data_IF_157053777036
#
_entry.id   IF_157053777036
#
_cell.length_a   1.000
_cell.length_b   1.000
_cell.length_c   1.000
_cell.angle_alpha   90.00
_cell.angle_beta   90.00
_cell.angle_gamma   90.00
#
_symmetry.space_group_name_H-M   'P 1'
#
loop_
_entity.id
_entity.type
_entity.pdbx_description
1 polymer ?
#
# COMPACT_ATOMS: atom_id res chain seq x y z
N UNK A 1 -17.48 -25.56 -6.15
CA UNK A 1 -17.23 -24.42 -5.46
C UNK A 1 -15.71 -23.97 -6.39
N UNK A 2 -16.33 -23.22 -7.30
CA UNK A 2 -15.33 -22.70 -8.09
C UNK A 2 -15.72 -21.06 -8.24
N UNK A 3 -16.74 -20.69 -7.27
CA UNK A 3 -16.76 -19.35 -7.62
C UNK A 3 -16.18 -18.15 -6.60
N UNK A 4 -15.45 -18.53 -6.13
CA UNK A 4 -14.68 -17.58 -5.01
C UNK A 4 -13.12 -17.28 -5.26
N UNK A 5 -12.47 -17.94 -6.71
CA UNK A 5 -11.22 -17.77 -6.98
C UNK A 5 -11.49 -16.49 -8.17
N UNK A 6 -12.47 -17.06 -9.41
CA UNK A 6 -13.12 -16.10 -10.14
C UNK A 6 -13.29 -14.45 -9.23
N UNK A 7 -14.29 -14.65 -8.44
CA UNK A 7 -14.28 -13.39 -8.30
C UNK A 7 -13.66 -12.76 -7.60
N UNK A 8 -12.72 -12.91 -7.07
CA UNK A 8 -11.33 -12.14 -6.60
C UNK A 8 -10.72 -11.94 -8.06
N UNK A 9 -10.26 -12.61 -8.43
CA UNK A 9 -9.58 -12.19 -9.65
C UNK A 9 -10.64 -10.57 -10.85
N UNK A 10 -11.57 -10.98 -10.67
CA UNK A 10 -12.17 -10.20 -11.47
C UNK A 10 -12.37 -8.93 -10.55
N UNK A 11 -12.75 -9.18 -9.31
CA UNK A 11 -12.48 -7.96 -8.92
C UNK A 11 -11.49 -7.08 -8.85
N UNK A 12 -10.05 -7.75 -9.04
CA UNK A 12 -8.72 -7.33 -9.31
C UNK A 12 -8.19 -6.44 -10.67
N UNK A 13 -9.22 -7.37 -11.57
CA UNK A 13 -9.43 -6.79 -13.11
C UNK A 13 -10.05 -5.49 -12.88
N UNK A 14 -11.29 -5.29 -12.10
CA UNK A 14 -12.17 -4.06 -12.16
C UNK A 14 -11.41 -3.04 -11.00
N UNK A 15 -10.50 -3.60 -10.59
CA UNK A 15 -9.33 -2.63 -9.84
C UNK A 15 -8.12 -2.16 -10.15
N UNK A 16 -7.95 -2.75 -11.28
CA UNK A 16 -6.75 -2.60 -12.54
C UNK A 16 -7.33 -1.14 -13.19
N UNK A 17 -8.72 -1.53 -13.62
CA UNK A 17 -8.91 -0.61 -14.63
C UNK A 17 -9.50 0.54 -13.86
N UNK A 18 -9.70 1.09 -12.41
CA UNK A 18 -10.02 2.41 -11.86
C UNK A 18 -9.19 2.92 -12.28
N UNK A 19 -8.95 4.36 -12.63
CA UNK A 19 -8.09 5.58 -12.79
C UNK A 19 -7.52 5.98 -11.39
N UNK A 20 -8.72 5.71 -10.62
CA UNK A 20 -8.16 6.04 -9.29
C UNK A 20 -6.86 5.36 -8.50
N UNK A 21 -7.00 4.27 -8.92
CA UNK A 21 -5.86 2.89 -8.16
C UNK A 21 -4.69 3.41 -9.38
N UNK A 22 -4.86 2.67 -10.61
CA UNK A 22 -3.82 2.48 -11.49
C UNK A 22 -2.97 3.88 -12.14
N UNK A 23 -3.74 5.28 -11.53
CA UNK A 23 -2.84 6.64 -11.95
C UNK A 23 -1.69 6.90 -10.47
N UNK A 24 -1.80 5.68 -9.50
CA UNK A 24 -0.97 5.82 -8.59
C UNK A 24 0.21 5.20 -8.90
N UNK A 25 0.47 4.69 -9.53
CA UNK A 25 1.79 3.60 -9.97
C UNK A 25 1.95 4.20 -11.10
N UNK A 26 3.42 4.21 -11.63
CA UNK A 26 4.06 4.47 -12.60
C UNK A 26 3.64 2.99 -13.72
N UNK A 27 4.07 1.81 -13.21
CA UNK A 27 3.39 0.68 -13.46
C UNK A 27 2.92 -0.35 -13.27
N UNK A 28 1.93 -0.58 -13.06
CA UNK A 28 1.04 -1.40 -12.24
C UNK A 28 1.12 -3.33 -13.09
N UNK A 29 2.00 -3.20 -13.96
CA UNK A 29 2.40 -4.68 -14.41
C UNK A 29 3.14 -5.40 -13.15
N UNK A 30 4.40 -4.85 -12.52
CA UNK A 30 4.75 -5.30 -11.66
C UNK A 30 4.08 -6.23 -10.65
N UNK A 31 3.00 -5.17 -9.96
CA UNK A 31 2.18 -5.46 -8.60
C UNK A 31 1.28 -6.98 -9.28
N UNK A 32 0.48 -6.63 -10.70
CA UNK A 32 -0.38 -7.40 -10.83
C UNK A 32 0.41 -8.95 -11.27
N UNK A 33 1.70 -9.01 -11.60
CA UNK A 33 2.28 -10.00 -12.05
C UNK A 33 2.38 -11.09 -10.21
N UNK A 34 2.76 -9.86 -9.04
CA UNK A 34 2.91 -10.48 -8.20
C UNK A 34 2.19 -10.66 -7.25
N UNK A 35 0.50 -10.11 -7.52
CA UNK A 35 -0.56 -10.70 -7.16
C UNK A 35 -1.08 -12.20 -7.81
N UNK A 36 -0.83 -11.81 -9.21
CA UNK A 36 -0.96 -13.18 -10.21
C UNK A 36 -2.13 -13.51 -9.77
N UNK A 37 -2.45 -15.32 -10.00
CA UNK A 37 -3.33 -16.13 -9.04
C UNK A 37 -2.91 -16.53 -7.57
N UNK A 38 -2.05 -16.23 -6.89
CA UNK A 38 -2.24 -16.23 -5.52
C UNK A 38 -3.56 -15.77 -4.64
N UNK A 39 -4.21 -16.89 -4.11
CA UNK A 39 -5.22 -17.03 -3.13
C UNK A 39 -5.00 -15.34 -2.06
N UNK A 40 -3.81 -15.86 -1.21
CA UNK A 40 -3.69 -14.87 -0.14
C UNK A 40 -3.08 -13.51 -1.17
N UNK A 41 -2.77 -12.99 -1.88
CA UNK A 41 -2.61 -11.61 -2.66
C UNK A 41 -4.19 -10.92 -2.84
N UNK A 42 -4.77 -11.97 -3.87
CA UNK A 42 -5.59 -11.68 -4.35
C UNK A 42 -6.82 -11.13 -3.28
N UNK A 43 -7.07 -12.25 -1.98
CA UNK A 43 -7.98 -11.69 -1.25
C UNK A 43 -7.37 -10.19 -0.59
N UNK A 44 -6.12 -10.10 -0.58
CA UNK A 44 -5.51 -8.53 0.04
C UNK A 44 -5.50 -7.63 -0.71
N UNK A 45 -5.72 -7.75 -2.06
CA UNK A 45 -6.14 -6.81 -2.88
C UNK A 45 -7.62 -6.37 -3.21
N UNK A 46 -8.20 -7.45 -2.70
CA UNK A 46 -10.15 -7.05 -2.75
C UNK A 46 -9.93 -6.16 -1.86
N UNK A 47 -9.30 -6.55 -0.43
CA UNK A 47 -9.52 -5.43 0.77
C UNK A 47 -9.28 -4.25 0.93
N UNK A 48 -7.73 -4.24 -0.75
CA UNK A 48 -7.25 -2.48 -0.19
C UNK A 48 -8.89 -1.65 -1.37
N UNK A 49 -9.26 -2.65 -2.32
CA UNK A 49 -10.30 -1.52 -2.96
C UNK A 49 -11.38 -1.85 -1.97
N UNK A 50 -12.21 -2.17 -1.33
CA UNK A 50 -13.10 -2.12 0.04
C UNK A 50 -12.52 -1.21 0.86
N UNK A 51 -11.33 -1.04 1.36
CA UNK A 51 -10.90 0.02 2.58
C UNK A 51 -10.75 1.38 1.87
N UNK A 52 -10.76 1.24 0.44
CA UNK A 52 -9.96 2.76 -0.64
C UNK A 52 -9.26 3.77 0.19
N UNK A 53 -8.43 3.26 1.10
CA UNK A 53 -7.33 4.19 1.59
C UNK A 53 -6.81 4.99 0.62
N UNK A 54 -6.15 4.31 -0.39
CA UNK A 54 -5.27 4.87 -1.40
C UNK A 54 -6.22 6.18 -2.27
N UNK A 55 -7.37 6.46 -2.08
CA UNK A 55 -9.04 7.56 -2.39
C UNK A 55 -8.41 8.66 -1.34
N UNK A 56 -8.15 8.41 -0.02
CA UNK A 56 -7.51 9.28 1.04
C UNK A 56 -6.02 10.39 0.60
N UNK A 57 -6.14 11.32 0.14
CA UNK A 57 -4.68 12.47 -0.11
C UNK A 57 -3.72 12.76 1.16
N UNK A 58 -4.57 12.72 2.20
CA UNK A 58 -4.28 12.62 3.44
C UNK A 58 -3.32 11.46 4.00
N UNK A 59 -3.69 10.20 3.59
CA UNK A 59 -3.46 8.79 3.68
C UNK A 59 -2.06 8.89 2.99
N UNK A 60 -2.33 8.79 1.56
CA UNK A 60 -1.02 8.87 0.56
C UNK A 60 -0.29 9.65 0.68
N UNK A 61 -0.21 11.33 1.45
CA UNK A 61 0.75 11.97 1.80
C UNK A 61 1.70 11.60 2.62
N UNK A 62 0.88 10.78 3.66
CA UNK A 62 1.80 10.24 5.37
C UNK A 62 2.31 8.98 4.97
N UNK A 63 1.79 8.49 3.55
CA UNK A 63 2.55 7.23 3.40
C UNK A 63 3.61 7.33 2.60
N UNK A 64 4.02 8.50 1.48
CA UNK A 64 5.27 8.65 0.80
C UNK A 64 6.10 9.71 2.13
N UNK A 65 5.85 10.50 2.98
CA UNK A 65 6.41 10.99 3.82
C UNK A 65 6.79 10.14 4.92
N UNK A 66 6.46 8.94 5.31
CA UNK A 66 6.62 8.12 6.53
C UNK A 66 6.88 6.56 6.05
N UNK A 67 6.68 6.07 4.96
CA UNK A 67 6.63 4.67 4.47
C UNK A 67 8.16 4.02 5.16
N UNK A 68 9.78 5.00 5.36
CA UNK A 68 10.59 4.13 5.46
C UNK A 68 10.32 3.72 7.09
N UNK A 69 9.41 4.95 7.93
CA UNK A 69 9.35 4.53 9.40
C UNK A 69 8.52 3.55 9.68
N UNK A 70 7.94 2.82 9.16
CA UNK A 70 7.27 2.10 8.88
C UNK A 70 7.29 0.88 8.59
N UNK A 71 9.05 0.87 8.02
CA UNK A 71 9.93 -0.16 7.44
C UNK A 71 9.15 -0.98 6.51
N UNK A 72 8.31 0.18 5.21
CA UNK A 72 8.27 -0.04 4.15
C UNK A 72 9.23 0.54 2.73
N UNK A 73 9.63 -1.03 2.09
CA UNK A 73 10.39 -0.35 1.28
C UNK A 73 9.62 0.02 -0.35
N UNK A 74 9.07 1.12 -0.12
CA UNK A 74 8.27 1.65 -1.48
C UNK A 74 9.41 2.54 -2.15
N UNK A 75 8.70 2.23 -3.59
CA UNK A 75 9.96 3.68 -4.40
C UNK A 75 8.70 4.11 -4.78
N UNK A 76 9.07 5.54 -5.16
CA UNK A 76 7.88 6.74 -5.58
C UNK A 76 9.43 7.16 -6.99
N UNK A 77 8.33 7.35 -8.26
CA UNK A 77 8.77 8.17 -9.22
C UNK A 77 9.30 9.08 -9.22
N UNK A 78 9.55 10.05 -10.58
CA UNK A 78 9.89 11.80 -10.66
C UNK A 78 8.49 12.39 -10.43
N UNK A 79 7.29 11.76 -10.25
CA UNK A 79 6.05 12.27 -10.41
C UNK A 79 5.18 12.27 -9.12
N UNK A 80 5.93 10.96 -8.03
CA UNK A 80 5.09 10.59 -7.01
C UNK A 80 4.19 9.30 -6.79
N UNK A 81 4.23 9.06 -7.88
CA UNK A 81 3.52 7.70 -8.34
C UNK A 81 4.64 6.67 -7.98
N UNK A 82 3.68 5.43 -7.01
CA UNK A 82 4.60 4.36 -6.47
C UNK A 82 4.90 3.73 -7.81
N UNK A 83 6.16 3.42 -7.80
CA UNK A 83 7.13 2.05 -8.72
C UNK A 83 7.19 0.75 -7.97
N UNK A 84 6.35 0.00 -8.65
CA UNK A 84 6.35 -1.28 -8.17
C UNK A 84 7.37 -2.21 -8.64
N UNK A 85 8.46 -2.54 -7.79
CA UNK A 85 9.46 -3.92 -8.09
C UNK A 85 8.82 -4.89 -7.38
N UNK A 86 9.73 -6.55 -7.49
CA UNK A 86 8.90 -7.63 -6.92
C UNK A 86 9.44 -7.54 -5.45
N UNK A 87 10.51 -6.66 -5.14
CA UNK A 87 10.52 -6.65 -3.96
C UNK A 87 9.80 -5.29 -2.88
N UNK A 88 8.77 -4.27 -3.41
CA UNK A 88 8.28 -3.66 -3.56
C UNK A 88 6.43 -4.19 -2.93
N UNK A 89 6.44 -4.76 -3.92
CA UNK A 89 5.02 -5.24 -4.01
C UNK A 89 4.42 -5.80 -2.75
N UNK A 90 4.94 -6.43 -1.99
CA UNK A 90 4.79 -7.37 -0.58
C UNK A 90 4.39 -6.00 0.24
N UNK A 91 4.92 -4.76 0.11
CA UNK A 91 5.20 -3.68 1.02
C UNK A 91 4.30 -2.68 0.29
N UNK A 92 3.73 -2.54 -0.76
CA UNK A 92 2.57 -1.67 -1.61
C UNK A 92 1.60 -2.82 -0.57
N UNK A 93 0.86 -3.75 -0.82
CA UNK A 93 0.10 -4.33 -0.37
C UNK A 93 0.20 -4.23 1.05
N UNK A 94 0.92 -4.33 2.00
CA UNK A 94 0.69 -4.64 3.42
C UNK A 94 0.61 -2.46 3.37
N UNK A 95 1.43 -1.47 2.90
CA UNK A 95 0.93 -0.22 3.18
C UNK A 95 -0.26 -0.31 2.76
N UNK A 96 -0.99 -0.29 1.70
CA UNK A 96 -2.04 -0.06 1.44
C UNK A 96 -3.83 -0.96 2.66
N UNK A 97 -3.28 -1.85 3.35
CA UNK A 97 -3.71 -2.72 4.52
C UNK A 97 -3.94 -2.13 5.40
N UNK A 98 -2.37 -1.40 6.05
CA UNK A 98 -2.09 -0.62 7.26
C UNK A 98 -3.22 0.49 7.29
N UNK A 99 -4.04 0.13 8.52
CA UNK A 99 -4.62 1.27 8.99
C UNK A 99 -3.97 2.40 10.21
N UNK A 100 -2.31 1.86 10.46
CA UNK A 100 -1.63 2.71 11.52
C UNK A 100 -1.43 4.09 10.50
N UNK A 101 -1.12 3.99 9.37
CA UNK A 101 -1.21 5.05 8.97
C UNK A 101 -2.40 6.81 8.82
N UNK A 102 -3.55 5.64 9.21
CA UNK A 102 -4.87 6.18 8.71
C UNK A 102 -5.37 6.73 10.75
N UNK A 103 -4.51 5.81 11.29
CA UNK A 103 -4.81 6.59 12.82
C UNK A 103 -4.41 7.27 13.44
N UNK A 104 -5.55 8.76 13.74
CA UNK A 104 -4.20 10.39 14.21
C UNK A 104 -3.69 9.78 15.74
N UNK A 105 -3.70 8.29 15.84
CA UNK A 105 -2.70 8.29 17.45
C UNK A 105 -1.32 7.95 17.15
N UNK A 106 -0.76 7.94 15.79
CA UNK A 106 0.18 7.58 15.80
C UNK A 106 1.25 8.74 16.18
N UNK A 107 0.62 9.78 16.24
CA UNK A 107 1.57 10.95 16.39
C UNK A 107 1.92 11.10 17.81
N UNK A 108 1.51 10.20 18.72
CA UNK A 108 1.96 10.18 20.10
C UNK A 108 3.04 9.26 21.02
N UNK A 109 3.65 8.58 19.77
CA UNK A 109 4.97 7.71 20.55
C UNK A 109 5.85 7.53 19.36
N UNK A 110 6.84 8.70 19.46
CA UNK A 110 8.12 8.80 19.59
C UNK A 110 8.83 10.28 19.80
N UNK A 111 8.28 10.67 21.10
CA UNK A 111 9.63 11.52 21.77
C UNK A 111 9.93 10.99 22.89
N UNK A 112 11.35 10.03 22.07
CA UNK A 112 11.76 9.62 22.94
C UNK A 112 12.92 10.78 23.80
N UNK A 113 12.81 11.21 24.92
CA UNK A 113 13.99 11.92 25.46
C UNK A 113 15.11 11.72 25.27
N UNK A 114 15.96 12.15 24.53
CA UNK A 114 17.53 11.25 24.16
C UNK A 114 17.93 11.74 25.35
N UNK A 115 18.79 10.34 26.00
CA UNK A 115 19.24 10.68 27.62
C UNK A 115 20.38 11.36 27.30
N UNK A 116 20.35 12.38 28.33
CA UNK A 116 21.67 12.55 28.81
C UNK A 116 22.75 12.94 27.89
N UNK A 117 23.57 14.29 27.82
CA UNK A 117 24.85 14.35 28.37
C UNK A 117 25.35 14.86 29.66
N UNK A 118 26.09 13.79 30.01
CA UNK A 118 26.73 13.81 31.15
C UNK A 118 27.90 14.78 30.89
N UNK A 119 28.03 16.05 32.04
CA UNK A 119 29.15 16.90 31.85
C UNK A 119 29.33 17.03 34.12
#
# INVERSE_FOLDING_TARGET
MLSYKQAHADDFAALQAEQDFSSLFSDIAPLVMFVGTNKLHLRRVCAIRQKGHYRNAAFMDKLRQQHHQFGLLLIFDAQGRIDPTERSCADIIRAFLDHRLTSPFSENVYDVPDATPVH
#
